data_IF_986179187919
#
_entry.id   IF_986179187919
#
_cell.length_a   1.000
_cell.length_b   1.000
_cell.length_c   1.000
_cell.angle_alpha   90.00
_cell.angle_beta   90.00
_cell.angle_gamma   90.00
#
_symmetry.space_group_name_H-M   'P 1'
#
loop_
_entity.id
_entity.type
_entity.pdbx_description
1 polymer ?
#
# COMPACT_ATOMS: atom_id res chain seq x y z
N UNK A 1 -19.68 -19.09 -7.43
CA UNK A 1 -18.50 -18.67 -6.40
C UNK A 1 -17.29 -19.19 -5.96
N UNK A 2 -17.33 -20.51 -5.28
CA UNK A 2 -16.48 -21.14 -4.81
C UNK A 2 -15.24 -21.10 -5.45
N UNK A 3 -14.47 -20.96 -6.77
CA UNK A 3 -13.72 -21.25 -7.82
C UNK A 3 -13.21 -19.86 -8.16
N UNK A 4 -14.08 -19.42 -8.15
CA UNK A 4 -13.49 -17.72 -8.48
C UNK A 4 -14.10 -16.74 -8.22
N UNK A 5 -13.49 -15.66 -7.63
CA UNK A 5 -14.29 -14.40 -6.82
C UNK A 5 -15.29 -13.99 -7.65
N UNK A 6 -16.36 -13.96 -7.62
CA UNK A 6 -17.86 -13.32 -8.33
C UNK A 6 -18.46 -12.85 -7.80
N UNK A 7 -19.07 -11.08 -8.19
CA UNK A 7 -19.86 -10.97 -7.29
C UNK A 7 -21.69 -11.47 -7.19
N UNK A 8 -22.43 -11.52 -6.57
CA UNK A 8 -23.67 -11.65 -6.67
C UNK A 8 -24.29 -10.90 -7.94
N UNK A 9 -23.97 -9.72 -8.10
CA UNK A 9 -24.61 -8.76 -9.02
C UNK A 9 -24.03 -8.95 -10.24
N UNK A 10 -22.81 -9.61 -10.37
CA UNK A 10 -22.20 -9.94 -11.99
C UNK A 10 -22.86 -11.29 -12.43
N UNK A 11 -23.40 -12.13 -11.75
CA UNK A 11 -24.61 -13.06 -11.87
C UNK A 11 -25.84 -12.81 -12.17
N UNK A 12 -26.50 -11.44 -12.13
CA UNK A 12 -27.87 -10.84 -12.57
C UNK A 12 -27.54 -10.83 -14.41
N UNK A 13 -26.15 -10.14 -14.82
CA UNK A 13 -26.68 -10.07 -16.47
C UNK A 13 -26.52 -11.34 -17.35
N UNK A 14 -25.65 -12.36 -16.43
CA UNK A 14 -25.59 -13.58 -17.05
C UNK A 14 -26.74 -14.69 -17.07
N UNK A 15 -27.60 -14.73 -15.80
CA UNK A 15 -28.41 -15.60 -15.25
C UNK A 15 -29.84 -15.30 -14.91
N UNK A 16 -29.91 -13.66 -15.07
CA UNK A 16 -31.33 -13.08 -15.12
C UNK A 16 -32.06 -13.09 -13.90
N UNK A 17 -30.68 -13.39 -12.71
CA UNK A 17 -31.48 -13.35 -11.77
C UNK A 17 -30.94 -12.29 -10.32
N UNK A 18 -31.83 -11.61 -9.74
CA UNK A 18 -32.00 -10.56 -8.68
C UNK A 18 -30.84 -11.03 -7.91
N UNK A 19 -29.67 -10.20 -8.43
CA UNK A 19 -28.25 -10.27 -7.73
C UNK A 19 -27.86 -10.00 -5.86
N UNK A 20 -28.96 -8.73 -5.27
CA UNK A 20 -29.02 -8.60 -3.98
C UNK A 20 -30.21 -9.59 -3.30
N UNK A 21 -30.54 -10.12 -3.87
CA UNK A 21 -31.43 -11.46 -3.12
C UNK A 21 -31.14 -12.57 -3.36
N UNK A 22 -29.87 -12.71 -4.37
CA UNK A 22 -29.35 -14.26 -4.17
C UNK A 22 -28.18 -13.96 -3.43
N UNK A 23 -27.67 -12.66 -3.09
CA UNK A 23 -26.73 -12.82 -1.78
C UNK A 23 -27.49 -13.07 -0.72
N UNK A 24 -28.25 -12.41 -0.30
CA UNK A 24 -28.95 -12.80 0.99
C UNK A 24 -29.16 -14.19 1.07
N UNK A 25 -29.82 -15.04 0.25
CA UNK A 25 -30.34 -16.21 0.20
C UNK A 25 -28.94 -17.05 0.17
N UNK A 26 -28.19 -16.52 -0.77
CA UNK A 26 -26.78 -17.53 -0.52
C UNK A 26 -26.09 -17.52 1.26
N UNK A 27 -26.10 -16.50 1.50
CA UNK A 27 -25.33 -16.11 2.93
C UNK A 27 -26.45 -16.51 4.47
N UNK A 28 -27.49 -16.57 4.36
CA UNK A 28 -28.70 -16.98 4.99
C UNK A 28 -29.03 -18.62 4.58
N UNK A 29 -28.83 -19.23 4.02
CA UNK A 29 -29.03 -20.17 3.65
C UNK A 29 -27.55 -21.46 3.22
N UNK A 30 -27.36 -20.70 1.99
CA UNK A 30 -26.46 -21.85 1.02
C UNK A 30 -25.09 -21.68 2.00
N UNK A 31 -24.38 -20.44 2.88
CA UNK A 31 -23.08 -20.54 2.93
C UNK A 31 -22.53 -20.63 4.50
N UNK A 32 -24.18 -21.90 5.01
CA UNK A 32 -23.55 -21.96 6.33
C UNK A 32 -23.56 -20.73 7.58
N UNK A 33 -23.40 -19.65 6.89
CA UNK A 33 -22.80 -18.21 7.51
C UNK A 33 -23.97 -18.24 9.03
N UNK A 34 -24.88 -18.80 9.21
CA UNK A 34 -26.16 -18.98 10.52
C UNK A 34 -25.17 -19.71 11.70
N UNK A 35 -24.43 -20.86 11.04
CA UNK A 35 -24.13 -21.64 11.99
C UNK A 35 -22.75 -21.89 11.98
N UNK A 36 -22.01 -20.47 11.74
CA UNK A 36 -20.52 -20.32 11.69
C UNK A 36 -20.08 -19.96 13.49
N UNK A 37 -19.43 -21.07 13.90
CA UNK A 37 -19.12 -20.64 15.70
C UNK A 37 -18.61 -19.25 15.74
N UNK A 38 -18.11 -18.40 14.58
CA UNK A 38 -17.21 -16.82 14.94
C UNK A 38 -18.21 -15.86 14.53
N UNK A 39 -19.71 -15.91 14.26
CA UNK A 39 -20.30 -15.16 13.67
C UNK A 39 -20.62 -13.86 14.59
N UNK A 40 -20.61 -14.54 15.93
CA UNK A 40 -20.87 -13.36 16.84
C UNK A 40 -19.57 -12.18 17.18
N UNK A 41 -18.68 -12.19 16.44
CA UNK A 41 -17.32 -11.55 16.90
C UNK A 41 -16.69 -11.36 15.18
N UNK A 42 -17.13 -11.82 14.10
CA UNK A 42 -17.00 -11.31 13.06
C UNK A 42 -16.58 -10.26 12.47
N UNK A 43 -17.33 -9.42 12.97
CA UNK A 43 -16.89 -8.07 12.41
C UNK A 43 -15.94 -6.91 13.37
N UNK A 44 -15.96 -7.56 14.77
CA UNK A 44 -14.45 -6.71 15.11
C UNK A 44 -13.51 -7.88 15.25
N UNK A 45 -13.57 -8.78 15.15
CA UNK A 45 -11.80 -9.73 14.73
C UNK A 45 -12.16 -11.49 14.41
N UNK A 46 -11.10 -12.23 13.55
CA UNK A 46 -11.08 -13.68 13.27
C UNK A 46 -9.99 -13.90 13.75
N UNK A 47 -9.46 -14.60 14.49
CA UNK A 47 -7.99 -15.02 14.73
C UNK A 47 -8.23 -16.67 14.16
N UNK A 48 -7.24 -17.56 13.59
CA UNK A 48 -7.13 -18.33 13.31
C UNK A 48 -5.46 -19.09 13.76
N UNK A 49 -5.59 -19.49 14.88
CA UNK A 49 -4.18 -19.83 15.76
C UNK A 49 -3.21 -20.73 14.64
N UNK A 50 -3.94 -22.15 14.09
CA UNK A 50 -3.51 -23.05 13.42
C UNK A 50 -2.83 -22.68 12.03
N UNK A 51 -3.13 -21.48 11.80
CA UNK A 51 -2.39 -20.53 10.54
C UNK A 51 -0.71 -19.86 11.26
N UNK A 52 -0.82 -19.76 12.32
CA UNK A 52 0.90 -19.55 12.83
C UNK A 52 1.75 -20.28 12.73
N UNK A 53 2.87 -19.72 11.51
CA UNK A 53 3.75 -20.30 10.97
C UNK A 53 5.06 -19.35 11.78
N UNK A 54 6.48 -19.80 11.03
CA UNK A 54 7.76 -19.16 11.81
C UNK A 54 7.77 -17.47 11.51
N UNK A 55 7.19 -17.52 10.15
CA UNK A 55 7.05 -16.01 9.62
C UNK A 55 5.91 -15.46 9.48
N UNK A 56 5.65 -14.51 9.80
CA UNK A 56 4.20 -13.64 10.22
C UNK A 56 5.19 -12.05 9.19
N UNK A 57 3.68 -11.60 9.04
CA UNK A 57 3.63 -10.30 8.37
C UNK A 57 2.61 -9.18 9.27
N UNK A 58 2.68 -8.52 9.03
CA UNK A 58 1.17 -7.33 10.03
C UNK A 58 1.54 -6.07 9.23
N UNK A 59 0.10 -5.98 8.72
CA UNK A 59 -0.01 -4.93 8.06
C UNK A 59 -1.23 -4.42 8.27
N UNK A 60 -1.58 -2.92 7.90
CA UNK A 60 -3.19 -2.22 7.73
C UNK A 60 -3.83 -1.77 6.85
N UNK A 61 -4.82 -2.51 6.83
CA UNK A 61 -5.93 -2.10 5.41
C UNK A 61 -6.75 -1.74 5.38
N UNK A 62 -7.20 -0.83 4.53
CA UNK A 62 -8.56 -0.55 4.72
C UNK A 62 -9.36 -1.56 3.62
N UNK A 63 -10.35 -2.21 4.22
CA UNK A 63 -12.01 -2.81 3.52
C UNK A 63 -12.55 -2.45 2.68
N UNK A 64 -13.39 -1.41 3.39
CA UNK A 64 -14.77 -1.08 3.22
C UNK A 64 -14.96 0.03 3.88
N UNK A 65 -15.49 1.40 3.18
CA UNK A 65 -15.74 2.48 3.89
C UNK A 65 -15.19 3.18 4.84
N UNK A 66 -13.88 3.40 4.90
CA UNK A 66 -12.90 3.88 5.39
C UNK A 66 -12.70 3.05 6.77
N UNK A 67 -12.58 1.88 7.27
CA UNK A 67 -12.44 1.41 7.99
C UNK A 67 -11.31 0.62 8.02
N UNK A 68 -10.30 0.87 9.20
CA UNK A 68 -9.05 0.65 8.93
C UNK A 68 -9.06 -1.32 9.83
N UNK A 69 -8.02 -1.90 9.39
CA UNK A 69 -8.65 -3.46 9.68
C UNK A 69 -6.44 -3.72 10.09
N UNK A 70 -6.52 -4.52 11.31
CA UNK A 70 -4.94 -4.65 11.33
C UNK A 70 -4.98 -6.58 10.99
N UNK A 71 -4.24 -6.22 10.27
CA UNK A 71 -3.99 -8.29 9.55
C UNK A 71 -2.99 -8.94 9.92
N UNK A 72 -2.53 -9.79 10.40
CA UNK A 72 -1.29 -10.59 10.27
C UNK A 72 -1.59 -11.73 9.80
N UNK A 73 -0.69 -11.99 8.67
CA UNK A 73 -0.94 -13.44 7.42
C UNK A 73 0.69 -14.03 7.90
N UNK A 74 0.04 -15.15 7.26
CA UNK A 74 1.74 -15.63 7.32
C UNK A 74 1.96 -16.14 5.89
N UNK A 75 3.24 -15.44 5.66
CA UNK A 75 3.76 -15.92 3.73
C UNK A 75 3.76 -16.66 3.51
N UNK A 76 4.27 -18.01 4.29
CA UNK A 76 4.93 -19.08 4.00
C UNK A 76 3.92 -20.19 3.21
N UNK A 77 2.39 -19.54 3.51
CA UNK A 77 0.97 -20.22 3.12
C UNK A 77 1.00 -19.44 1.25
N UNK A 78 1.59 -18.51 0.69
CA UNK A 78 1.93 -17.73 -0.41
C UNK A 78 0.36 -17.34 -0.70
N UNK A 79 -0.25 -16.80 0.24
CA UNK A 79 -1.94 -16.77 -0.46
C UNK A 79 -3.08 -17.53 -0.57
N UNK A 80 -2.59 -18.91 -0.22
CA UNK A 80 -3.73 -20.01 -0.12
C UNK A 80 -4.16 -20.06 1.23
N UNK A 81 -5.04 -21.41 1.49
CA UNK A 81 -5.85 -21.79 3.14
C UNK A 81 -4.08 -21.63 3.81
N UNK A 82 -4.60 -21.14 4.74
CA UNK A 82 -3.49 -20.91 5.94
C UNK A 82 -2.84 -19.76 5.85
N UNK A 83 -2.98 -18.47 4.93
CA UNK A 83 -2.49 -17.60 5.00
C UNK A 83 -3.03 -16.53 6.08
N UNK A 84 -4.07 -16.53 6.46
CA UNK A 84 -4.49 -15.44 7.34
C UNK A 84 -4.88 -16.20 8.80
N UNK A 85 -3.89 -15.50 9.15
CA UNK A 85 -3.50 -15.58 10.67
C UNK A 85 -4.75 -14.79 11.97
N UNK A 86 -4.60 -13.65 11.26
CA UNK A 86 -5.60 -12.62 12.06
C UNK A 86 -6.54 -11.51 11.48
N UNK A 87 -7.62 -11.08 11.29
CA UNK A 87 -8.44 -9.78 10.88
C UNK A 87 -9.16 -9.20 11.85
N UNK A 88 -8.62 -7.85 12.20
CA UNK A 88 -8.84 -7.42 13.85
C UNK A 88 -9.28 -6.39 13.11
N UNK A 89 -10.92 -5.56 13.28
CA UNK A 89 -11.03 -4.43 13.07
C UNK A 89 -10.58 -2.97 14.30
N UNK A 90 -9.79 -2.40 13.57
CA UNK A 90 -9.02 -1.03 14.15
C UNK A 90 -7.39 -1.30 14.43
N UNK A 91 -6.79 -0.40 14.26
CA UNK A 91 -5.72 -0.12 14.33
C UNK A 91 -4.82 0.49 16.15
N UNK A 92 -5.50 -0.08 17.26
CA UNK A 92 -5.19 0.43 18.23
C UNK A 92 -4.59 -0.66 19.11
N UNK A 93 -3.20 -0.51 19.03
CA UNK A 93 -1.95 -1.58 19.76
C UNK A 93 -2.83 -2.10 21.07
N UNK A 94 -3.12 -1.61 21.98
CA UNK A 94 -3.86 -2.24 22.96
C UNK A 94 -5.05 -3.42 22.73
N UNK A 95 -5.62 -2.88 21.87
CA UNK A 95 -6.59 -3.95 21.60
C UNK A 95 -6.53 -5.23 20.45
N UNK A 96 -5.19 -4.93 19.82
CA UNK A 96 -5.04 -5.59 18.67
C UNK A 96 -3.82 -6.89 19.51
N UNK A 97 -3.31 -6.11 20.86
CA UNK A 97 -2.67 -7.22 21.64
C UNK A 97 -3.12 -7.92 22.40
N UNK A 98 -4.14 -7.52 22.66
CA UNK A 98 -4.95 -8.14 24.04
C UNK A 98 -5.49 -9.41 23.13
N UNK A 99 -6.32 -9.24 21.98
CA UNK A 99 -6.49 -10.10 20.91
C UNK A 99 -6.03 -10.94 21.09
N UNK A 100 -4.79 -11.20 20.17
CA UNK A 100 -3.76 -12.03 20.08
C UNK A 100 -3.33 -12.15 21.23
N UNK A 101 -2.93 -11.85 22.12
CA UNK A 101 -2.33 -12.79 23.35
C UNK A 101 -3.44 -13.87 23.90
N UNK A 102 -4.96 -13.19 23.80
CA UNK A 102 -5.90 -14.14 24.48
C UNK A 102 -6.18 -15.49 23.51
N UNK A 103 -5.97 -14.93 22.04
CA UNK A 103 -6.71 -15.72 20.89
C UNK A 103 -5.21 -16.72 20.48
N UNK A 104 -4.45 -16.33 20.42
CA UNK A 104 -3.05 -17.46 20.14
C UNK A 104 -2.28 -17.90 21.12
N UNK A 105 -1.96 -19.16 21.29
CA UNK A 105 -1.45 -19.96 22.49
C UNK A 105 -0.08 -19.04 22.68
N UNK A 106 0.48 -18.89 23.65
CA UNK A 106 1.38 -18.71 24.16
C UNK A 106 3.03 -19.67 23.17
N UNK A 107 3.00 -20.82 23.18
CA UNK A 107 3.81 -21.88 22.73
C UNK A 107 4.08 -21.53 21.21
N UNK A 108 2.96 -20.99 20.61
CA UNK A 108 2.75 -21.22 19.24
C UNK A 108 3.24 -19.39 18.97
N UNK A 109 3.22 -18.40 20.18
CA UNK A 109 3.70 -16.72 19.92
C UNK A 109 5.30 -16.96 19.99
N UNK A 110 5.86 -17.92 20.61
CA UNK A 110 7.42 -18.75 20.89
C UNK A 110 7.75 -18.77 19.63
N UNK A 111 7.06 -19.71 18.49
CA UNK A 111 7.74 -20.68 17.58
C UNK A 111 7.61 -19.17 16.30
N UNK A 112 7.06 -18.02 16.50
CA UNK A 112 7.53 -17.36 15.67
C UNK A 112 8.90 -16.60 15.21
N UNK A 113 10.21 -16.72 14.30
CA UNK A 113 11.13 -16.14 14.19
C UNK A 113 11.28 -14.76 13.94
N UNK A 114 10.23 -14.75 12.93
CA UNK A 114 10.34 -13.31 12.01
C UNK A 114 8.99 -12.80 11.70
N UNK A 115 9.09 -11.30 12.47
CA UNK A 115 7.70 -10.47 11.93
C UNK A 115 8.14 -9.44 11.12
N UNK A 116 7.67 -9.59 9.93
CA UNK A 116 7.95 -8.13 8.54
C UNK A 116 6.51 -7.48 8.78
N UNK A 117 6.93 -5.90 8.85
CA UNK A 117 5.75 -4.66 9.40
C UNK A 117 6.25 -3.27 8.91
N UNK A 118 5.59 -2.78 8.83
CA UNK A 118 5.56 -1.39 8.24
C UNK A 118 6.63 -0.74 9.71
N UNK A 119 7.02 0.88 9.42
CA UNK A 119 8.13 1.44 10.08
C UNK A 119 6.78 1.87 11.42
N UNK A 120 5.52 1.84 11.46
CA UNK A 120 5.06 2.15 12.58
C UNK A 120 5.23 1.85 13.78
N UNK A 121 5.18 2.62 14.67
CA UNK A 121 6.04 2.65 16.51
C UNK A 121 4.31 1.37 16.76
N UNK A 122 3.06 1.28 16.93
CA UNK A 122 2.09 0.85 16.89
C UNK A 122 2.39 -1.11 16.37
N UNK A 123 2.82 -0.63 15.24
CA UNK A 123 3.36 -2.43 14.64
C UNK A 123 4.09 -2.88 15.09
N UNK A 124 5.38 -1.89 15.63
CA UNK A 124 6.43 -2.75 16.56
C UNK A 124 6.35 -2.65 18.25
N UNK A 125 5.43 -1.83 18.66
CA UNK A 125 4.90 -2.60 19.48
C UNK A 125 3.91 -3.91 19.73
N UNK A 126 3.02 -4.00 19.11
CA UNK A 126 1.95 -5.03 18.47
C UNK A 126 2.93 -6.45 18.60
N UNK A 127 4.18 -6.59 17.81
CA UNK A 127 4.83 -7.46 17.06
C UNK A 127 6.26 -7.92 19.28
N UNK A 128 6.49 -6.74 19.65
CA UNK A 128 7.30 -6.97 20.71
C UNK A 128 6.59 -7.49 21.64
N UNK A 129 5.30 -7.25 21.66
CA UNK A 129 4.51 -8.01 22.86
C UNK A 129 3.76 -9.21 22.68
N UNK A 130 3.56 -9.42 21.46
CA UNK A 130 2.75 -10.99 20.95
C UNK A 130 3.61 -12.02 20.74
N UNK A 131 5.35 -11.60 20.29
CA UNK A 131 5.56 -12.48 19.72
C UNK A 131 7.32 -12.30 19.86
N UNK A 132 7.41 -12.75 21.68
CA UNK A 132 8.75 -12.20 22.02
C UNK A 132 10.00 -12.47 21.28
N UNK A 133 10.03 -13.80 21.09
CA UNK A 133 11.45 -14.39 20.05
C UNK A 133 11.65 -13.67 18.67
N UNK A 134 10.44 -13.15 17.60
CA UNK A 134 10.70 -13.01 16.47
C UNK A 134 11.38 -11.70 16.38
N UNK A 135 12.13 -11.82 15.26
CA UNK A 135 13.35 -10.67 14.77
C UNK A 135 12.29 -9.98 13.92
N UNK A 136 12.32 -8.26 14.13
CA UNK A 136 11.47 -7.63 13.02
C UNK A 136 11.90 -6.99 12.11
N UNK A 137 11.58 -7.45 10.96
CA UNK A 137 12.10 -6.86 9.77
C UNK A 137 10.98 -5.49 9.09
N UNK A 138 11.68 -4.78 9.03
CA UNK A 138 10.80 -3.60 7.78
C UNK A 138 10.68 -4.38 6.74
N UNK A 139 9.24 -3.36 6.13
CA UNK A 139 8.77 -4.09 5.14
C UNK A 139 9.53 -3.16 4.04
N UNK A 140 10.08 -4.09 2.94
CA UNK A 140 10.80 -3.22 2.12
C UNK A 140 9.91 -2.36 1.19
N UNK A 141 8.71 -2.72 0.78
CA UNK A 141 7.84 -2.10 0.23
C UNK A 141 7.99 -0.30 0.67
N UNK A 142 7.29 -0.19 2.28
CA UNK A 142 7.25 0.63 2.73
C UNK A 142 8.41 1.77 2.75
N UNK A 143 9.71 1.07 2.46
CA UNK A 143 10.92 1.59 2.65
C UNK A 143 11.10 2.22 1.15
N UNK A 144 10.69 1.50 0.48
CA UNK A 144 10.59 1.92 -0.98
C UNK A 144 9.62 2.98 -1.59
N UNK A 145 8.17 3.11 -0.89
CA UNK A 145 7.82 3.49 -1.11
C UNK A 145 7.95 5.51 -0.32
N UNK A 146 8.28 5.32 1.00
CA UNK A 146 8.94 6.40 1.45
C UNK A 146 9.45 7.38 0.73
N UNK A 147 10.68 6.30 -0.09
CA UNK A 147 11.99 7.29 -0.60
C UNK A 147 11.29 7.51 -1.99
N UNK A 148 10.45 7.22 -2.69
CA UNK A 148 9.98 7.44 -3.91
C UNK A 148 8.73 8.89 -3.63
N UNK A 149 8.33 8.98 -2.41
CA UNK A 149 7.41 10.07 -2.09
C UNK A 149 8.31 11.08 -1.55
N UNK A 150 9.72 11.00 -1.27
CA UNK A 150 10.37 12.19 -0.93
C UNK A 150 10.90 12.45 -2.49
N UNK A 151 11.20 11.48 -3.50
CA UNK A 151 11.90 12.37 -4.01
C UNK A 151 10.93 12.87 -4.86
N UNK A 152 9.57 12.61 -4.84
CA UNK A 152 8.56 13.10 -5.43
C UNK A 152 8.17 14.78 -4.82
N UNK A 153 8.26 14.62 -3.44
CA UNK A 153 8.40 15.99 -2.64
C UNK A 153 9.29 16.97 -3.61
N UNK A 154 10.79 16.74 -3.18
CA UNK A 154 11.76 17.80 -3.95
C UNK A 154 11.69 18.03 -5.45
N UNK A 155 11.26 16.63 -6.40
CA UNK A 155 10.70 17.44 -7.91
C UNK A 155 9.59 18.37 -8.08
N UNK A 156 9.10 18.15 -7.24
CA UNK A 156 7.75 19.09 -7.22
C UNK A 156 8.16 20.57 -6.68
N UNK A 157 8.94 20.66 -5.50
CA UNK A 157 9.48 21.53 -4.88
C UNK A 157 10.48 22.56 -6.30
N UNK A 158 11.21 21.92 -6.84
CA UNK A 158 11.90 22.56 -7.75
C UNK A 158 11.18 22.38 -9.18
N UNK A 159 10.01 22.01 -9.43
CA UNK A 159 8.87 22.72 -10.35
C UNK A 159 8.13 23.39 -9.92
N UNK A 160 8.16 24.09 -8.63
CA UNK A 160 7.31 25.39 -8.20
C UNK A 160 7.71 26.44 -8.53
N UNK A 161 9.53 26.29 -7.90
CA UNK A 161 10.87 27.02 -8.50
C UNK A 161 10.65 26.89 -9.32
N UNK A 162 10.78 26.43 -10.35
CA UNK A 162 11.12 26.50 -11.90
C UNK A 162 9.76 27.14 -12.50
N UNK A 163 8.27 27.06 -11.94
CA UNK A 163 7.19 27.86 -12.66
C UNK A 163 7.72 29.53 -11.80
N UNK A 164 7.97 29.60 -10.95
CA UNK A 164 8.24 31.25 -10.41
C UNK A 164 9.01 32.00 -10.97
N UNK A 165 10.76 31.09 -11.25
CA UNK A 165 11.29 31.34 -12.06
C UNK A 165 10.99 31.93 -13.35
N UNK A 166 10.25 31.10 -14.14
CA UNK A 166 9.65 31.37 -15.67
C UNK A 166 8.56 32.97 -15.30
N UNK A 167 7.66 32.61 -14.24
CA UNK A 167 6.64 34.40 -14.28
C UNK A 167 7.49 34.90 -13.87
N UNK A 168 8.49 35.21 -13.48
CA UNK A 168 9.48 36.73 -12.72
C UNK A 168 10.33 36.81 -13.98
N UNK A 169 10.51 36.10 -14.88
CA UNK A 169 11.10 36.34 -16.24
C UNK A 169 10.60 36.55 -17.29
N UNK A 170 9.76 36.27 -17.28
CA UNK A 170 8.08 36.92 -18.04
C UNK A 170 8.22 38.46 -18.01
N UNK A 171 7.70 38.74 -16.42
CA UNK A 171 7.52 40.05 -15.68
C UNK A 171 8.45 41.04 -16.56
N UNK A 172 9.80 40.94 -16.17
CA UNK A 172 11.09 41.20 -16.79
C UNK A 172 11.30 41.93 -18.46
N UNK A 173 11.24 40.09 -18.97
CA UNK A 173 11.10 40.54 -20.72
C UNK A 173 9.82 41.55 -21.23
N UNK A 174 8.85 41.76 -20.14
CA UNK A 174 7.83 42.66 -20.54
C UNK A 174 8.06 44.14 -20.45
N UNK A 175 8.67 43.98 -19.51
CA UNK A 175 9.11 45.60 -18.91
C UNK A 175 9.80 46.11 -19.48
N UNK A 176 10.91 45.16 -20.14
CA UNK A 176 11.83 45.55 -21.19
C UNK A 176 11.56 45.83 -22.75
N UNK A 177 10.23 45.24 -23.24
CA UNK A 177 9.50 45.42 -23.91
C UNK A 177 9.84 44.09 -25.13
N UNK A 178 10.70 43.34 -24.09
CA UNK A 178 11.14 42.05 -25.16
C UNK A 178 9.59 40.71 -25.33
N UNK A 179 10.19 40.30 -26.18
CA UNK A 179 9.44 38.67 -26.37
C UNK A 179 9.87 37.65 -25.27
N UNK A 180 9.63 36.92 -24.17
CA UNK A 180 10.20 35.98 -23.20
C UNK A 180 10.18 34.90 -23.83
N UNK A 181 11.64 34.37 -23.88
CA UNK A 181 11.65 32.96 -24.89
C UNK A 181 12.55 31.58 -23.80
N UNK A 182 11.95 30.93 -23.16
CA UNK A 182 12.11 29.93 -22.39
C UNK A 182 13.57 29.63 -22.75
N UNK A 183 14.45 28.78 -21.90
CA UNK A 183 15.88 28.19 -22.58
C UNK A 183 15.34 26.76 -22.31
N UNK A 184 15.38 26.28 -23.72
CA UNK A 184 14.95 24.91 -23.82
C UNK A 184 16.38 23.80 -24.34
N UNK A 185 16.29 22.95 -22.96
CA UNK A 185 17.40 22.05 -23.51
C UNK A 185 17.80 21.21 -24.63
N UNK A 186 18.97 20.04 -25.26
CA UNK A 186 18.92 19.65 -26.19
C UNK A 186 17.75 18.53 -26.65
N UNK A 187 17.30 18.09 -25.23
CA UNK A 187 16.21 17.45 -25.49
C UNK A 187 14.61 17.91 -25.70
N UNK A 188 14.67 19.36 -25.86
CA UNK A 188 13.66 20.09 -26.74
C UNK A 188 12.65 20.26 -25.39
N UNK A 189 12.84 20.44 -24.12
CA UNK A 189 12.30 20.35 -22.97
C UNK A 189 12.73 22.00 -22.35
N UNK A 190 11.51 22.50 -21.94
CA UNK A 190 12.42 23.81 -20.77
C UNK A 190 12.34 23.35 -19.69
N UNK A 191 12.79 23.59 -18.83
CA UNK A 191 13.11 23.25 -17.18
C UNK A 191 12.03 22.90 -16.54
N UNK A 192 10.74 23.18 -16.55
CA UNK A 192 9.32 23.11 -16.33
C UNK A 192 8.59 21.99 -16.87
N UNK A 193 9.07 21.50 -18.18
CA UNK A 193 8.34 20.30 -18.48
C UNK A 193 9.37 19.17 -18.52
N UNK A 194 10.82 19.25 -18.31
CA UNK A 194 11.86 18.46 -17.83
C UNK A 194 11.76 17.79 -16.61
N UNK A 195 11.22 18.69 -15.67
CA UNK A 195 10.28 18.53 -14.35
C UNK A 195 9.15 17.69 -14.30
N UNK A 196 8.38 18.33 -15.16
CA UNK A 196 7.03 17.43 -15.29
C UNK A 196 7.29 16.02 -15.80
N UNK A 197 8.44 15.69 -17.05
CA UNK A 197 7.98 15.00 -17.38
C UNK A 197 9.10 13.51 -17.37
N UNK A 198 9.74 14.13 -16.25
CA UNK A 198 10.76 13.38 -15.13
C UNK A 198 10.07 12.00 -14.08
N UNK A 199 8.83 12.85 -13.96
CA UNK A 199 8.13 11.82 -12.86
C UNK A 199 8.14 10.09 -12.89
N UNK A 200 7.93 9.58 -14.07
CA UNK A 200 7.98 8.18 -13.96
C UNK A 200 9.55 7.91 -14.28
N UNK A 201 9.85 8.40 -14.82
CA UNK A 201 11.39 7.70 -15.03
C UNK A 201 12.45 7.90 -13.58
N UNK A 202 11.84 8.80 -12.57
CA UNK A 202 12.48 8.54 -11.45
C UNK A 202 12.06 7.85 -10.50
N UNK A 203 11.10 6.95 -10.85
CA UNK A 203 10.09 5.68 -10.12
C UNK A 203 10.38 4.24 -11.02
N UNK A 204 11.56 4.35 -12.08
CA UNK A 204 11.40 3.27 -12.84
C UNK A 204 12.85 3.05 -12.94
N UNK A 205 13.71 1.36 -12.84
CA UNK A 205 14.99 1.17 -12.92
C UNK A 205 15.62 1.45 -13.63
N UNK A 206 17.02 2.30 -14.10
CA UNK A 206 17.60 2.78 -15.56
C UNK A 206 18.13 2.09 -16.53
N UNK A 207 17.56 0.88 -16.30
CA UNK A 207 17.85 -0.66 -17.61
C UNK A 207 16.74 -0.65 -17.91
N UNK A 208 15.25 -0.45 -17.74
CA UNK A 208 14.11 -0.48 -18.00
C UNK A 208 14.21 1.67 -18.70
N UNK A 209 14.83 1.85 -19.37
CA UNK A 209 14.57 3.85 -19.37
C UNK A 209 14.33 3.53 -20.72
N UNK A 210 13.71 4.29 -21.23
CA UNK A 210 13.69 4.25 -23.19
C UNK A 210 14.84 5.21 -23.57
N UNK A 211 14.99 5.06 -24.38
CA UNK A 211 16.72 6.48 -24.61
C UNK A 211 15.79 7.82 -24.46
N UNK A 212 14.96 8.03 -24.80
CA UNK A 212 14.19 9.53 -24.39
C UNK A 212 14.51 9.92 -22.88
N UNK A 213 13.90 8.77 -21.96
CA UNK A 213 14.18 8.84 -20.81
C UNK A 213 15.65 8.74 -19.90
N UNK A 214 16.34 8.02 -20.85
CA UNK A 214 17.72 8.54 -20.80
C UNK A 214 18.51 9.51 -20.73
N UNK A 215 17.82 10.55 -22.00
CA UNK A 215 18.83 11.70 -22.08
C UNK A 215 18.14 12.64 -21.16
N UNK A 216 16.77 12.63 -21.08
CA UNK A 216 15.74 13.08 -19.62
C UNK A 216 16.44 13.72 -18.61
N UNK A 217 17.33 12.12 -18.21
CA UNK A 217 17.66 11.52 -17.08
C UNK A 217 19.20 12.57 -16.78
N UNK A 218 19.70 11.99 -17.65
CA UNK A 218 21.10 12.99 -17.70
C UNK A 218 20.99 14.82 -17.51
N UNK A 219 19.96 15.08 -18.45
CA UNK A 219 20.08 16.64 -18.31
C UNK A 219 19.61 16.68 -16.94
N UNK A 220 18.54 16.22 -16.31
CA UNK A 220 17.98 16.28 -14.94
C UNK A 220 18.77 16.05 -13.41
N UNK A 221 19.49 15.34 -13.80
CA UNK A 221 20.93 14.48 -12.88
C UNK A 221 22.15 15.74 -12.73
N UNK A 222 22.13 16.60 -13.92
CA UNK A 222 23.63 17.56 -14.92
C UNK A 222 22.95 18.60 -13.77
N UNK A 223 21.28 19.10 -13.57
CA UNK A 223 20.78 20.22 -12.78
C UNK A 223 20.50 20.35 -11.41
N UNK A 224 20.31 18.89 -10.94
CA UNK A 224 20.22 18.73 -9.88
C UNK A 224 20.73 17.39 -9.21
N UNK A 225 22.16 17.64 -8.91
CA UNK A 225 23.27 16.46 -8.23
C UNK A 225 23.05 15.83 -7.46
#
# INVERSE_FOLDING_TARGET
MERSPTTSRSLDFYYHINGDTFEKQYKEVLSGYREWKDREHAAEWLVFPENTGPRLCIDETSISDGELYTIVSNPDARGKKGSLVAIINGVKSEYIINILRRKIPFSKRLKVNEITLDMSNSMGKIARCCFPKAIRTIDRFHIQQMAFEAVQELRIAHRWEAIRQEADDMKKARFCGEAYSPFIFSNGDSLRQLLVRSRYLLFKSPEKWTQRQKERAEILFAQYP
#
